data_IF_321434739512
#
_entry.id   IF_321434739512
#
_cell.length_a   1.000
_cell.length_b   1.000
_cell.length_c   1.000
_cell.angle_alpha   90.00
_cell.angle_beta   90.00
_cell.angle_gamma   90.00
#
_symmetry.space_group_name_H-M   'P 1'
#
loop_
_entity.id
_entity.type
_entity.pdbx_description
1 polymer ?
#
# COMPACT_ATOMS: atom_id res chain seq x y z
N UNK A 1 -8.43 19.33 8.42
CA UNK A 1 -9.58 18.37 9.24
C UNK A 1 -8.93 17.33 9.94
N UNK A 2 -8.55 17.12 11.21
CA UNK A 2 -8.13 15.98 11.63
C UNK A 2 -9.25 14.96 11.65
N UNK A 3 -9.00 13.80 11.58
CA UNK A 3 -9.97 12.62 11.16
C UNK A 3 -10.23 12.51 13.36
N UNK A 4 -11.77 12.99 13.39
CA UNK A 4 -11.86 12.68 14.95
C UNK A 4 -11.30 11.02 15.60
N UNK A 5 -11.03 11.05 16.84
CA UNK A 5 -10.23 9.96 17.40
C UNK A 5 -10.61 8.66 16.75
N UNK A 6 -9.80 8.71 15.90
CA UNK A 6 -9.51 7.32 15.04
C UNK A 6 -8.77 6.61 15.51
N UNK A 7 -9.50 5.24 16.07
CA UNK A 7 -9.01 3.97 16.53
C UNK A 7 -7.48 3.97 16.15
N UNK A 8 -6.63 4.23 17.34
CA UNK A 8 -5.05 4.23 17.52
C UNK A 8 -4.59 2.84 17.23
N UNK A 9 -5.11 1.85 16.87
CA UNK A 9 -4.16 0.84 16.86
C UNK A 9 -3.35 1.04 15.98
N UNK A 10 -2.14 0.23 15.99
CA UNK A 10 -0.59 -0.08 15.20
C UNK A 10 -0.62 -1.05 14.61
N UNK A 11 -0.07 -1.48 13.38
CA UNK A 11 0.04 -2.59 13.03
C UNK A 11 0.06 -3.73 14.13
N UNK A 12 -0.39 -5.24 14.06
CA UNK A 12 0.60 -5.93 14.72
C UNK A 12 1.50 -6.15 14.49
N UNK A 13 2.52 -7.10 15.40
CA UNK A 13 3.90 -7.19 14.81
C UNK A 13 3.58 -8.81 14.77
N UNK A 14 5.10 -9.01 14.39
CA UNK A 14 5.18 -10.86 14.14
C UNK A 14 4.44 -11.05 13.26
N UNK A 15 4.01 -10.43 12.33
CA UNK A 15 3.07 -11.42 10.85
C UNK A 15 4.07 -11.24 9.49
N UNK A 16 3.90 -12.12 8.85
CA UNK A 16 5.02 -12.21 7.77
C UNK A 16 4.43 -11.50 6.48
N UNK A 17 5.74 -10.93 5.63
CA UNK A 17 5.75 -10.43 4.46
C UNK A 17 4.77 -11.01 3.86
N UNK A 18 3.85 -10.91 2.65
CA UNK A 18 3.19 -11.68 1.88
C UNK A 18 4.19 -11.39 0.54
N UNK A 19 5.02 -12.36 0.29
CA UNK A 19 6.14 -12.02 -1.34
C UNK A 19 5.47 -12.07 -2.37
N UNK A 20 4.63 -12.89 -2.15
CA UNK A 20 3.15 -12.73 -3.85
C UNK A 20 2.81 -11.93 -3.96
N UNK A 21 2.21 -10.82 -3.39
CA UNK A 21 1.56 -9.22 -3.45
C UNK A 21 2.54 -8.49 -3.90
N UNK A 22 4.20 -8.62 -3.46
CA UNK A 22 5.67 -7.47 -3.42
C UNK A 22 5.32 -7.12 -4.49
N UNK A 23 5.96 -8.45 -5.45
CA UNK A 23 6.01 -7.85 -6.72
C UNK A 23 5.18 -7.68 -7.90
N UNK A 24 4.22 -7.31 -7.46
CA UNK A 24 2.80 -6.74 -7.90
C UNK A 24 2.99 -5.01 -8.11
N UNK A 25 3.42 -4.61 -6.68
CA UNK A 25 3.80 -3.05 -6.59
C UNK A 25 5.33 -2.83 -6.80
N UNK A 26 6.26 -3.41 -7.46
CA UNK A 26 7.66 -2.73 -7.91
C UNK A 26 7.70 -2.77 -9.50
N UNK A 27 8.27 -1.80 -9.89
CA UNK A 27 8.29 -2.04 -11.19
C UNK A 27 8.96 -2.41 -12.09
N UNK A 28 8.42 -2.70 -13.14
CA UNK A 28 9.35 -3.43 -14.25
C UNK A 28 9.24 -5.69 -13.95
N UNK A 29 8.12 -5.73 -12.99
CA UNK A 29 8.06 -7.32 -12.78
C UNK A 29 7.06 -7.79 -13.69
N UNK A 30 6.62 -9.15 -13.96
CA UNK A 30 6.15 -9.66 -14.82
C UNK A 30 4.81 -9.75 -13.72
N UNK A 31 4.62 -9.61 -12.83
CA UNK A 31 3.11 -9.45 -11.65
C UNK A 31 2.59 -7.97 -12.30
N UNK A 32 3.46 -7.00 -11.95
CA UNK A 32 3.15 -5.56 -12.33
C UNK A 32 2.48 -5.51 -13.45
N UNK A 33 3.13 -5.90 -14.36
CA UNK A 33 2.76 -5.99 -16.18
C UNK A 33 1.62 -7.04 -16.38
N UNK A 34 1.48 -8.06 -15.76
CA UNK A 34 0.16 -8.95 -15.64
C UNK A 34 -1.19 -7.97 -15.20
N UNK A 35 -0.83 -7.29 -13.98
CA UNK A 35 -1.80 -6.64 -13.29
C UNK A 35 -2.24 -4.99 -14.27
N UNK A 36 -1.45 -4.42 -14.93
CA UNK A 36 -1.04 -3.78 -16.01
C UNK A 36 -2.24 -3.72 -16.77
N UNK A 37 -2.07 -4.65 -17.59
CA UNK A 37 -2.36 -5.65 -18.75
C UNK A 37 -4.08 -6.15 -18.41
N UNK A 38 -4.32 -6.39 -17.00
CA UNK A 38 -5.71 -6.96 -16.36
C UNK A 38 -6.64 -5.95 -16.21
N UNK A 39 -6.34 -4.98 -15.44
CA UNK A 39 -7.20 -3.92 -14.44
C UNK A 39 -6.88 -2.59 -15.09
N UNK A 40 -6.13 -2.26 -16.39
CA UNK A 40 -5.55 -1.13 -16.83
C UNK A 40 -4.74 0.23 -16.26
N UNK A 41 -4.36 -0.57 -14.86
CA UNK A 41 -3.71 0.05 -13.96
C UNK A 41 -2.81 -0.57 -12.97
N UNK A 42 -1.42 -0.34 -12.84
CA UNK A 42 -1.21 -0.70 -11.87
C UNK A 42 -0.75 0.53 -10.68
N UNK A 43 -0.32 0.08 -9.14
CA UNK A 43 0.20 0.96 -7.96
C UNK A 43 1.33 0.42 -7.55
N UNK A 44 2.67 1.03 -7.72
CA UNK A 44 3.74 0.78 -7.72
C UNK A 44 4.18 2.02 -6.49
N UNK A 45 5.61 1.28 -6.73
CA UNK A 45 6.56 2.03 -5.89
C UNK A 45 7.84 2.44 -6.17
N UNK A 46 8.17 3.26 -5.87
CA UNK A 46 9.72 3.74 -6.95
C UNK A 46 10.57 2.84 -6.81
N UNK A 47 10.88 1.92 -6.02
CA UNK A 47 11.97 0.84 -5.99
C UNK A 47 11.87 -0.38 -4.28
N UNK A 48 12.35 -1.11 -4.54
CA UNK A 48 12.50 -1.87 -3.55
C UNK A 48 12.71 -1.34 -2.06
N UNK A 49 13.71 -0.27 -2.30
CA UNK A 49 13.95 0.16 -0.86
C UNK A 49 13.20 1.36 -0.41
N UNK A 50 12.27 1.85 -1.10
CA UNK A 50 11.20 2.61 -1.12
C UNK A 50 9.98 1.79 -0.60
N UNK A 51 9.84 0.92 -0.57
CA UNK A 51 8.61 -0.07 -0.16
C UNK A 51 9.12 -0.82 1.17
N UNK A 52 10.40 -0.86 1.40
CA UNK A 52 10.86 -1.44 3.16
C UNK A 52 10.90 -0.12 4.10
N UNK A 53 11.47 1.06 3.57
CA UNK A 53 11.21 2.20 4.42
C UNK A 53 10.01 2.19 5.12
N UNK A 54 8.97 2.35 3.92
CA UNK A 54 7.32 3.00 3.85
C UNK A 54 6.72 1.57 5.10
N UNK A 55 7.11 0.20 4.47
CA UNK A 55 6.69 -0.99 5.62
C UNK A 55 7.55 -0.52 7.14
N UNK A 56 8.73 -0.28 7.20
CA UNK A 56 9.22 -0.11 8.65
C UNK A 56 8.30 0.76 9.46
N UNK A 57 7.88 2.57 8.65
CA UNK A 57 7.50 3.52 8.91
C UNK A 57 6.22 3.29 9.34
N UNK A 58 5.12 2.13 8.16
CA UNK A 58 3.99 2.33 8.59
C UNK A 58 4.10 0.94 10.47
N UNK A 59 4.90 0.28 10.12
CA UNK A 59 4.88 -0.59 11.83
C UNK A 59 5.08 0.45 13.25
N UNK A 60 5.45 1.56 12.71
CA UNK A 60 5.84 2.53 13.70
C UNK A 60 4.85 3.35 14.34
N UNK A 61 4.25 3.74 12.63
CA UNK A 61 3.88 5.14 13.11
C UNK A 61 2.48 5.13 12.13
N UNK A 62 2.34 4.28 11.93
CA UNK A 62 0.82 3.58 10.91
C UNK A 62 -0.76 3.73 11.88
N UNK A 63 -1.02 3.94 11.03
CA UNK A 63 -2.65 4.25 11.84
C UNK A 63 -3.55 3.32 11.38
N UNK A 64 -4.52 2.45 12.44
CA UNK A 64 -5.77 1.87 11.66
C UNK A 64 -6.60 2.97 11.01
N UNK A 65 -6.98 2.15 9.64
CA UNK A 65 -7.68 3.24 8.55
C UNK A 65 -8.99 2.61 8.22
N UNK A 66 -9.03 1.48 9.04
CA UNK A 66 -10.15 0.59 8.69
C UNK A 66 -10.27 -1.08 8.41
N UNK A 67 -11.77 -1.19 8.21
CA UNK A 67 -11.75 -2.85 7.67
C UNK A 67 -12.28 -3.08 6.20
N UNK A 68 -11.71 -3.52 5.42
CA UNK A 68 -12.37 -3.12 4.01
C UNK A 68 -12.31 -5.02 3.45
N UNK A 69 -13.32 -5.64 3.03
CA UNK A 69 -13.79 -6.79 2.78
C UNK A 69 -13.21 -7.87 3.67
N UNK A 70 -13.11 -7.53 5.29
CA UNK A 70 -12.37 -8.19 6.68
C UNK A 70 -11.39 -8.33 6.53
N UNK A 71 -10.50 -7.57 5.77
CA UNK A 71 -9.08 -7.11 5.81
C UNK A 71 -8.85 -5.95 6.56
N UNK A 72 -8.33 -5.47 7.62
CA UNK A 72 -7.96 -4.58 8.30
C UNK A 72 -6.77 -3.87 7.64
N UNK A 73 -6.95 -2.37 7.29
CA UNK A 73 -5.97 -1.58 6.91
C UNK A 73 -5.08 -1.13 7.74
N UNK A 74 -4.46 -0.34 7.61
CA UNK A 74 -3.35 0.54 8.67
C UNK A 74 -2.64 1.53 7.14
N UNK A 75 -2.60 2.46 7.58
CA UNK A 75 -2.28 3.60 6.49
C UNK A 75 -1.35 4.61 6.97
N UNK A 76 -0.80 5.66 6.44
CA UNK A 76 0.11 6.87 6.79
C UNK A 76 0.15 7.79 5.58
N UNK A 77 0.10 9.18 5.62
CA UNK A 77 0.90 9.86 4.35
C UNK A 77 2.29 10.20 4.58
N UNK A 78 2.67 10.32 3.45
CA UNK A 78 4.47 10.67 3.31
C UNK A 78 4.21 12.29 2.39
N UNK A 79 5.45 12.81 2.92
CA UNK A 79 5.58 14.17 2.36
C UNK A 79 6.44 13.92 0.57
N UNK A 80 6.64 13.04 0.57
CA UNK A 80 7.17 12.63 -0.65
C UNK A 80 6.70 11.53 -1.49
N UNK A 81 6.41 11.42 -2.66
CA UNK A 81 5.97 10.93 -3.78
C UNK A 81 6.72 9.44 -3.46
N UNK A 82 6.11 8.03 -2.31
CA UNK A 82 6.07 6.88 -2.21
C UNK A 82 6.31 5.66 -3.38
N UNK A 83 5.61 6.59 -4.65
CA UNK A 83 5.28 5.52 -5.66
C UNK A 83 4.26 6.38 -6.70
N UNK A 84 4.04 5.37 -7.39
CA UNK A 84 3.44 6.05 -8.47
C UNK A 84 2.04 5.03 -9.46
N UNK A 85 0.87 5.41 -9.67
CA UNK A 85 0.16 4.67 -10.66
C UNK A 85 0.20 4.85 -11.90
N UNK A 86 0.81 3.42 -12.47
CA UNK A 86 0.24 3.97 -13.92
C UNK A 86 -0.42 3.05 -15.00
N UNK A 87 -0.78 3.43 -16.06
CA UNK A 87 -1.85 3.01 -16.74
C UNK A 87 -1.39 2.87 -18.18
N UNK A 88 -2.08 1.91 -18.94
CA UNK A 88 -1.69 1.19 -20.17
C UNK A 88 -0.83 2.19 -21.60
N UNK A 89 -1.08 3.91 -20.77
CA UNK A 89 -0.48 4.59 -21.62
C UNK A 89 1.05 4.90 -21.38
N UNK A 90 0.97 4.38 -20.23
CA UNK A 90 2.69 4.81 -19.44
C UNK A 90 1.78 6.42 -18.71
N UNK A 91 1.17 6.90 -18.65
CA UNK A 91 0.89 7.71 -17.72
C UNK A 91 1.19 7.51 -16.42
N UNK A 92 1.84 8.67 -15.28
CA UNK A 92 1.83 8.46 -14.21
C UNK A 92 1.47 9.22 -13.43
N UNK A 93 0.62 8.77 -12.22
CA UNK A 93 0.11 9.86 -11.28
C UNK A 93 1.33 9.46 -10.07
N UNK A 94 1.67 10.32 -9.05
CA UNK A 94 2.13 10.31 -8.07
C UNK A 94 1.36 9.72 -6.84
N UNK A 95 2.04 8.61 -6.16
CA UNK A 95 1.01 8.02 -4.50
C UNK A 95 2.55 8.55 -3.28
N UNK A 96 1.24 8.82 -2.54
CA UNK A 96 1.92 10.16 -1.55
C UNK A 96 1.00 9.22 0.43
N UNK A 97 0.05 8.48 -0.12
CA UNK A 97 -0.47 7.26 0.91
C UNK A 97 0.21 5.44 0.59
N UNK A 98 0.65 5.48 1.89
CA UNK A 98 0.79 3.95 1.74
C UNK A 98 -0.28 3.37 2.81
N UNK A 99 -0.66 2.06 2.43
CA UNK A 99 -1.67 0.81 3.04
C UNK A 99 -1.00 -0.23 3.07
N UNK A 100 -1.00 -0.88 5.32
CA UNK A 100 -0.67 -2.34 5.11
C UNK A 100 -2.10 -2.78 4.90
N UNK A 101 -1.83 -3.64 4.26
CA UNK A 101 -2.99 -5.13 4.20
C UNK A 101 -2.87 -5.94 4.91
N UNK A 102 -3.55 -5.92 5.75
CA UNK A 102 -3.67 -7.57 6.54
C UNK A 102 -4.51 -8.88 6.60
N UNK A 103 -3.69 -10.09 6.34
CA UNK A 103 -4.44 -11.09 5.66
C UNK A 103 -4.07 -12.14 6.20
N UNK A 104 -4.66 -13.01 7.63
CA UNK A 104 -4.50 -14.14 7.71
C UNK A 104 -2.98 -14.38 8.66
N UNK A 105 -2.77 -13.37 9.31
CA UNK A 105 -1.27 -13.20 9.92
C UNK A 105 -0.05 -12.55 8.40
N UNK A 106 -0.45 -12.67 7.84
CA UNK A 106 0.41 -12.13 6.35
C UNK A 106 0.02 -10.41 6.14
N UNK A 107 0.83 -9.85 5.83
CA UNK A 107 0.90 -8.11 5.69
C UNK A 107 1.62 -8.49 3.72
N UNK A 108 0.58 -6.78 3.52
CA UNK A 108 2.11 -6.28 2.13
C UNK A 108 1.11 -5.07 2.37
N UNK A 109 2.37 -4.27 1.84
CA UNK A 109 1.86 -2.74 1.71
C UNK A 109 1.09 -2.24 -0.17
N UNK A 110 0.72 -1.10 -0.03
CA UNK A 110 0.38 -0.94 -1.27
C UNK A 110 0.30 0.40 -1.04
N UNK A 111 0.96 1.52 -2.45
CA UNK A 111 0.87 2.76 -2.50
C UNK A 111 -0.26 3.35 -3.12
N UNK A 112 -0.85 4.17 -2.47
CA UNK A 112 -2.34 4.40 -2.95
C UNK A 112 -2.38 6.26 -3.23
N UNK A 113 -3.52 6.90 -3.52
CA UNK A 113 -3.59 8.16 -4.37
C UNK A 113 -4.23 8.49 -2.97
N UNK A 114 -5.40 7.31 -2.36
CA UNK A 114 -6.24 7.99 -0.92
C UNK A 114 -6.12 6.37 -0.19
N UNK A 115 -6.84 6.38 1.08
CA UNK A 115 -7.14 5.03 1.44
C UNK A 115 -8.05 4.62 0.84
N UNK A 116 -8.06 3.15 1.04
CA UNK A 116 -9.60 2.51 0.45
C UNK A 116 -10.53 2.79 1.36
N UNK A 117 -11.49 3.00 1.00
CA UNK A 117 -12.73 3.23 1.32
C UNK A 117 -13.47 2.00 1.39
N UNK A 118 -14.43 1.64 2.81
CA UNK A 118 -15.39 0.42 2.53
C UNK A 118 -16.73 1.22 1.73
N UNK A 119 -16.96 -0.32 1.25
CA UNK A 119 -18.00 0.13 0.41
C UNK A 119 -18.66 -0.85 0.99
#
# INVERSE_FOLDING_TARGET
MPLEDGDKRKPPRGLNLAERHVQKHLPDTPQMLKLLKEDGKAHVFNDLQTLLEVTEALFESGEFVGTVRGHERYGMYFDRAIGYRIDLEGTRLPLYFAEMKIIKGEYHVIPRTKPSEVI
#
